data_IF_094910906234
#
_entry.id   IF_094910906234
#
_cell.length_a   1.000
_cell.length_b   1.000
_cell.length_c   1.000
_cell.angle_alpha   90.00
_cell.angle_beta   90.00
_cell.angle_gamma   90.00
#
_symmetry.space_group_name_H-M   'P 1'
#
loop_
_entity.id
_entity.type
_entity.pdbx_description
1 polymer ?
#
# COMPACT_ATOMS: atom_id res chain seq x y z
N UNK A 1 2.74 -45.78 37.33
CA UNK A 1 2.66 -43.93 37.34
C UNK A 1 2.43 -43.18 35.80
N UNK A 2 1.81 -43.56 35.00
CA UNK A 2 1.70 -43.21 33.52
C UNK A 2 -0.13 -42.46 33.32
N UNK A 3 -0.53 -42.72 34.39
CA UNK A 3 -1.80 -42.16 34.71
C UNK A 3 -2.52 -40.70 34.93
N UNK A 4 -1.50 -39.96 35.28
CA UNK A 4 -1.85 -38.95 36.07
C UNK A 4 -1.26 -37.49 35.11
N UNK A 5 -0.70 -37.76 34.60
CA UNK A 5 -0.32 -36.47 33.25
C UNK A 5 -1.20 -36.47 32.22
N UNK A 6 -1.92 -37.07 31.41
CA UNK A 6 -3.18 -36.90 30.74
C UNK A 6 -4.18 -35.96 30.96
N UNK A 7 -4.30 -36.26 32.61
CA UNK A 7 -5.81 -35.35 33.43
C UNK A 7 -5.34 -33.92 33.45
N UNK A 8 -4.02 -33.58 33.74
CA UNK A 8 -3.96 -32.23 33.67
C UNK A 8 -3.87 -31.42 32.46
N UNK A 9 -3.04 -32.16 31.38
CA UNK A 9 -3.06 -31.63 29.84
C UNK A 9 -4.81 -31.57 29.67
N UNK A 10 -5.42 -31.90 29.63
CA UNK A 10 -7.14 -31.91 28.97
C UNK A 10 -7.69 -30.69 29.65
N UNK A 11 -7.77 -30.30 31.50
CA UNK A 11 -7.64 -29.39 31.97
C UNK A 11 -7.36 -27.84 31.57
N UNK A 12 -5.92 -28.28 31.26
CA UNK A 12 -5.68 -26.65 30.60
C UNK A 12 -6.05 -26.21 29.16
N UNK A 13 -6.22 -27.61 28.47
CA UNK A 13 -7.07 -26.90 27.29
C UNK A 13 -8.47 -26.79 27.48
N UNK A 14 -9.20 -27.66 28.41
CA UNK A 14 -10.72 -26.64 28.56
C UNK A 14 -10.16 -25.57 28.64
N UNK A 15 -10.25 -25.06 29.79
CA UNK A 15 -9.47 -23.67 30.14
C UNK A 15 -8.98 -22.69 29.31
N UNK A 16 -8.66 -22.97 28.36
CA UNK A 16 -7.42 -22.44 27.26
C UNK A 16 -9.35 -21.59 26.04
N UNK A 17 -9.62 -22.65 26.04
CA UNK A 17 -11.17 -23.04 25.30
C UNK A 17 -12.06 -21.71 25.93
N UNK A 18 -12.14 -21.82 27.15
CA UNK A 18 -13.26 -21.16 28.26
C UNK A 18 -13.13 -19.48 27.42
N UNK A 19 -11.35 -19.76 27.73
CA UNK A 19 -11.07 -17.72 27.93
C UNK A 19 -11.44 -17.50 26.41
N UNK A 20 -11.02 -18.32 25.63
CA UNK A 20 -11.86 -17.64 24.30
C UNK A 20 -13.15 -17.61 24.26
N UNK A 21 -13.79 -18.20 24.48
CA UNK A 21 -14.81 -18.11 24.39
C UNK A 21 -15.84 -16.81 25.37
N UNK A 22 -14.91 -16.52 26.97
CA UNK A 22 -15.12 -15.44 27.87
C UNK A 22 -14.17 -13.79 26.42
N UNK A 23 -13.43 -14.19 26.06
CA UNK A 23 -12.80 -13.02 24.95
C UNK A 23 -13.85 -12.76 24.10
N UNK A 24 -14.56 -13.75 23.61
CA UNK A 24 -15.46 -13.14 22.26
C UNK A 24 -16.91 -12.60 22.75
N UNK A 25 -17.14 -12.87 24.07
CA UNK A 25 -18.20 -12.32 24.84
C UNK A 25 -17.48 -10.80 24.67
N UNK A 26 -16.33 -10.46 25.33
CA UNK A 26 -15.96 -9.23 25.57
C UNK A 26 -15.96 -8.66 24.00
N UNK A 27 -15.36 -9.56 23.08
CA UNK A 27 -15.44 -8.79 21.79
C UNK A 27 -16.67 -7.91 21.45
N UNK A 28 -17.94 -8.75 21.63
CA UNK A 28 -19.12 -8.12 21.13
C UNK A 28 -20.03 -7.37 22.24
N UNK A 29 -19.51 -7.44 23.29
CA UNK A 29 -19.94 -6.51 24.18
C UNK A 29 -18.82 -4.86 23.77
N UNK A 30 -17.97 -5.00 23.06
CA UNK A 30 -17.09 -3.98 22.45
C UNK A 30 -16.17 -3.45 24.03
N UNK A 31 -15.70 -4.76 24.77
CA UNK A 31 -14.88 -4.51 25.58
C UNK A 31 -13.05 -5.14 24.88
N UNK A 32 -13.10 -4.46 24.40
CA UNK A 32 -11.90 -5.06 23.14
C UNK A 32 -10.36 -5.38 23.94
N UNK A 33 -9.89 -4.19 24.93
CA UNK A 33 -8.67 -4.65 25.81
C UNK A 33 -9.12 -5.77 26.51
N UNK A 34 -10.21 -6.44 27.31
CA UNK A 34 -10.57 -7.03 28.28
C UNK A 34 -10.11 -8.81 27.11
N UNK A 35 -10.87 -8.46 25.65
CA UNK A 35 -11.09 -9.94 25.14
C UNK A 35 -9.18 -9.79 24.77
N UNK A 36 -8.70 -8.83 24.06
CA UNK A 36 -7.17 -9.11 24.06
C UNK A 36 -6.58 -9.42 25.30
N UNK A 37 -6.77 -9.14 26.32
CA UNK A 37 -6.46 -10.04 27.41
C UNK A 37 -6.31 -11.44 27.70
N UNK A 38 -7.99 -11.79 27.57
CA UNK A 38 -8.21 -13.28 27.57
C UNK A 38 -7.74 -13.76 26.37
N UNK A 39 -7.83 -13.63 25.03
CA UNK A 39 -7.14 -14.24 24.39
C UNK A 39 -5.42 -14.91 24.29
N UNK A 40 -4.76 -13.85 24.84
CA UNK A 40 -3.89 -13.56 24.79
C UNK A 40 -3.36 -14.97 26.19
N UNK A 41 -4.14 -14.77 27.27
CA UNK A 41 -4.38 -15.93 28.26
C UNK A 41 -4.52 -17.40 27.60
N UNK A 42 -5.50 -17.47 26.95
CA UNK A 42 -6.02 -18.68 26.21
C UNK A 42 -4.57 -19.53 25.22
N UNK A 43 -3.88 -18.56 24.41
CA UNK A 43 -3.02 -18.70 23.55
C UNK A 43 -1.43 -18.99 24.40
N UNK A 44 -1.39 -18.02 25.16
CA UNK A 44 -0.37 -18.76 26.56
C UNK A 44 -0.47 -20.16 26.84
N UNK A 45 -1.50 -20.49 27.24
CA UNK A 45 -1.64 -22.07 27.48
C UNK A 45 -1.97 -23.11 26.15
N UNK A 46 -2.02 -22.70 25.01
CA UNK A 46 -2.76 -23.36 24.09
C UNK A 46 -2.37 -22.56 22.26
N UNK A 47 -0.99 -22.31 22.57
CA UNK A 47 -0.50 -21.28 21.00
C UNK A 47 -1.15 -21.91 19.63
N UNK A 48 -1.88 -23.15 19.47
CA UNK A 48 -1.82 -23.73 18.23
C UNK A 48 -3.75 -23.29 18.33
N UNK A 49 -4.26 -22.92 18.78
CA UNK A 49 -5.58 -22.16 18.44
C UNK A 49 -5.86 -21.13 17.76
N UNK A 50 -5.74 -21.50 16.39
CA UNK A 50 -6.21 -20.61 15.37
C UNK A 50 -7.41 -19.19 15.45
N UNK A 51 -8.40 -20.21 15.81
CA UNK A 51 -9.38 -19.35 16.06
C UNK A 51 -9.25 -18.10 17.07
N UNK A 52 -8.37 -18.29 18.28
CA UNK A 52 -7.99 -16.96 19.26
C UNK A 52 -6.95 -16.47 18.56
N UNK A 53 -5.73 -16.67 17.77
CA UNK A 53 -4.83 -15.67 17.09
C UNK A 53 -5.70 -15.09 16.08
N UNK A 54 -6.86 -15.15 14.97
CA UNK A 54 -7.76 -14.35 14.82
C UNK A 54 -8.77 -13.83 15.57
N UNK A 55 -9.13 -13.96 16.39
CA UNK A 55 -9.83 -13.02 17.04
C UNK A 55 -9.07 -12.00 17.72
N UNK A 56 -7.74 -12.79 18.43
CA UNK A 56 -6.74 -11.82 19.34
C UNK A 56 -6.48 -10.33 18.17
N UNK A 57 -6.27 -10.76 16.73
CA UNK A 57 -6.23 -9.56 15.20
C UNK A 57 -6.86 -9.27 15.57
N UNK A 58 -7.94 -9.44 15.49
CA UNK A 58 -9.60 -8.63 15.22
C UNK A 58 -9.56 -7.21 16.16
N UNK A 59 -9.39 -7.94 17.44
CA UNK A 59 -9.58 -6.99 18.92
C UNK A 59 -8.53 -6.26 18.47
N UNK A 60 -7.43 -6.17 18.28
CA UNK A 60 -6.40 -5.40 17.87
C UNK A 60 -6.96 -4.41 16.71
N UNK A 61 -7.11 -4.29 15.36
CA UNK A 61 -8.12 -3.98 14.59
C UNK A 61 -9.20 -2.91 14.75
N UNK A 62 -9.75 -3.86 15.93
CA UNK A 62 -11.05 -3.06 16.75
C UNK A 62 -10.65 -1.36 17.11
N UNK A 63 -9.30 -1.20 17.58
CA UNK A 63 -9.20 -0.52 18.26
C UNK A 63 -7.94 0.22 17.62
N UNK A 64 -7.61 -0.05 16.61
CA UNK A 64 -6.41 0.47 15.60
C UNK A 64 -7.28 1.37 14.79
N UNK A 65 -6.32 2.58 14.78
CA UNK A 65 -7.08 4.01 13.86
C UNK A 65 -6.14 4.66 12.93
N UNK A 66 -6.16 3.99 11.73
CA UNK A 66 -5.40 4.41 10.64
C UNK A 66 -4.81 6.02 10.82
N UNK A 67 -3.65 5.97 9.89
CA UNK A 67 -3.07 7.57 10.31
C UNK A 67 -2.59 7.88 11.00
N UNK A 68 -3.28 7.38 12.73
CA UNK A 68 -3.08 8.25 14.04
C UNK A 68 -1.75 7.71 14.65
N UNK A 69 -0.60 8.21 14.74
CA UNK A 69 0.70 8.40 15.10
C UNK A 69 0.75 8.68 17.13
N UNK A 70 0.21 7.58 17.46
CA UNK A 70 0.34 7.21 18.99
C UNK A 70 0.82 5.73 19.38
N UNK A 71 1.97 6.14 19.98
CA UNK A 71 2.20 4.71 20.94
C UNK A 71 1.45 3.36 21.21
N UNK A 72 0.26 3.59 21.53
CA UNK A 72 -0.78 3.30 21.92
C UNK A 72 -1.47 2.80 20.75
N UNK A 73 -2.01 3.10 19.36
CA UNK A 73 -2.19 3.01 18.28
C UNK A 73 -1.24 1.89 17.20
N UNK A 74 0.00 2.69 17.53
CA UNK A 74 1.23 1.68 16.92
C UNK A 74 1.60 -0.50 17.96
N UNK A 75 0.84 -0.14 19.01
CA UNK A 75 0.86 -1.06 19.92
C UNK A 75 -0.28 -2.25 19.42
N UNK A 76 -1.74 -1.35 18.85
CA UNK A 76 -2.40 -2.07 18.38
C UNK A 76 -2.25 -2.39 16.65
N UNK A 77 -2.06 -1.81 15.97
CA UNK A 77 -1.22 -2.21 14.73
C UNK A 77 -0.42 -3.17 14.46
N UNK A 78 0.85 -3.26 15.43
CA UNK A 78 1.83 -3.97 15.32
C UNK A 78 1.09 -5.83 16.60
N UNK A 79 0.36 -5.42 17.28
CA UNK A 79 -0.08 -6.64 17.65
C UNK A 79 -1.36 -7.38 16.83
N UNK A 80 -2.31 -6.44 15.91
CA UNK A 80 -3.18 -7.28 14.75
C UNK A 80 -2.05 -7.81 13.78
N UNK A 81 -0.83 -7.34 13.72
CA UNK A 81 0.03 -7.56 12.35
C UNK A 81 0.60 -9.39 13.53
N UNK A 82 1.13 -9.59 14.36
CA UNK A 82 1.56 -10.62 14.74
C UNK A 82 0.69 -11.67 14.86
N UNK A 83 -0.74 -11.49 15.28
CA UNK A 83 -1.45 -12.28 15.52
C UNK A 83 -2.29 -12.90 14.38
N UNK A 84 -2.29 -12.55 12.98
CA UNK A 84 -3.02 -12.50 11.79
C UNK A 84 -1.68 -13.69 11.46
N UNK A 85 -0.55 -12.52 11.09
CA UNK A 85 1.04 -13.53 10.91
C UNK A 85 0.86 -14.93 11.69
N UNK A 86 0.11 -15.47 13.33
CA UNK A 86 0.29 -16.74 13.63
C UNK A 86 -0.55 -17.05 13.44
N UNK A 87 -2.11 -16.42 13.12
CA UNK A 87 -3.26 -16.85 12.59
C UNK A 87 -2.80 -17.55 11.19
N UNK A 88 -2.19 -17.14 9.91
CA UNK A 88 -2.22 -17.52 8.71
C UNK A 88 -1.14 -18.52 8.57
N UNK A 89 -0.26 -18.65 9.70
CA UNK A 89 0.83 -19.88 9.58
C UNK A 89 0.17 -21.10 10.01
N UNK A 90 -0.99 -20.70 10.84
CA UNK A 90 -1.50 -22.23 11.31
C UNK A 90 -2.82 -22.64 9.83
N UNK A 91 -3.53 -21.39 9.36
CA UNK A 91 -4.26 -21.78 8.39
C UNK A 91 -3.47 -20.68 6.78
N UNK A 92 -3.21 -20.76 6.05
CA UNK A 92 -2.59 -20.41 5.17
C UNK A 92 -3.19 -19.91 3.60
N UNK A 93 -4.66 -20.38 3.93
CA UNK A 93 -5.22 -20.34 2.84
C UNK A 93 -6.91 -19.45 3.23
N UNK A 94 -6.32 -18.50 4.38
CA UNK A 94 -7.54 -17.81 4.53
C UNK A 94 -7.64 -16.66 4.07
N UNK A 95 -8.28 -16.19 2.84
CA UNK A 95 -8.04 -14.53 2.27
C UNK A 95 -8.77 -13.61 2.77
N UNK A 96 -9.68 -14.07 3.95
CA UNK A 96 -9.74 -12.74 4.58
C UNK A 96 -8.90 -11.86 5.80
N UNK A 97 -8.25 -13.50 6.30
CA UNK A 97 -6.99 -13.07 7.21
C UNK A 97 -5.92 -12.17 6.58
N UNK A 98 -5.87 -12.95 5.14
CA UNK A 98 -4.87 -12.14 4.92
C UNK A 98 -4.63 -10.81 4.10
N UNK A 99 -6.27 -10.42 3.57
CA UNK A 99 -6.53 -8.96 3.57
C UNK A 99 -6.30 -8.20 4.56
N UNK A 100 -7.00 -8.76 5.86
CA UNK A 100 -6.58 -8.16 6.88
C UNK A 100 -5.11 -7.46 7.19
N UNK A 101 -4.54 -8.48 7.06
CA UNK A 101 -2.91 -8.11 7.46
C UNK A 101 -2.25 -7.40 6.65
N UNK A 102 -2.66 -7.34 5.05
CA UNK A 102 -2.18 -6.72 4.02
C UNK A 102 -2.60 -4.98 4.52
N UNK A 103 -4.19 -4.82 4.58
CA UNK A 103 -4.47 -3.69 4.92
C UNK A 103 -3.96 -3.05 6.10
N UNK A 104 -3.94 -4.21 7.17
CA UNK A 104 -2.96 -3.62 8.31
C UNK A 104 -1.16 -2.94 8.25
N UNK A 105 -0.54 -3.41 7.21
CA UNK A 105 0.60 -2.81 7.04
C UNK A 105 0.32 -1.69 6.50
N UNK A 106 -0.71 -1.72 5.53
CA UNK A 106 -0.60 -0.73 4.63
C UNK A 106 -0.87 0.82 5.75
N UNK A 107 -1.59 0.49 6.22
CA UNK A 107 -2.73 1.46 7.10
C UNK A 107 -1.69 1.92 8.21
N UNK A 108 -0.74 1.28 8.57
CA UNK A 108 0.20 1.56 9.60
C UNK A 108 1.17 2.01 9.41
N UNK A 109 1.88 1.93 8.01
CA UNK A 109 3.22 2.06 7.65
C UNK A 109 3.94 1.43 7.39
N UNK A 110 3.84 -0.04 8.09
CA UNK A 110 4.44 -1.31 7.73
C UNK A 110 4.75 -1.52 6.62
N UNK A 111 4.70 -0.71 5.64
CA UNK A 111 5.33 -1.20 4.35
C UNK A 111 6.00 -2.16 3.28
N UNK A 112 6.73 -2.81 4.04
CA UNK A 112 7.49 -3.93 4.01
C UNK A 112 7.19 -5.12 3.85
N UNK A 113 6.40 -5.14 4.89
CA UNK A 113 5.75 -7.07 5.14
C UNK A 113 4.86 -6.97 4.03
N UNK A 114 3.82 -5.70 3.42
CA UNK A 114 3.18 -6.01 2.37
C UNK A 114 3.86 -6.15 1.14
N UNK A 115 4.83 -5.70 0.66
CA UNK A 115 6.19 -5.06 -0.02
C UNK A 115 6.73 -7.32 -0.16
N UNK A 116 7.50 -7.46 0.75
CA UNK A 116 7.88 -8.64 0.96
C UNK A 116 6.20 -10.10 0.66
N UNK A 117 5.68 -9.62 0.98
CA UNK A 117 4.35 -10.77 0.70
C UNK A 117 4.15 -10.95 -0.82
N UNK A 118 3.94 -9.81 -1.64
CA UNK A 118 3.91 -9.58 -3.01
C UNK A 118 4.92 -10.13 -3.55
N UNK A 119 6.22 -9.56 -3.49
CA UNK A 119 7.88 -10.31 -3.99
C UNK A 119 7.39 -11.49 -3.76
N UNK A 120 6.97 -12.36 -2.66
CA UNK A 120 6.90 -13.92 -2.86
C UNK A 120 5.76 -14.39 -3.89
N UNK A 121 4.83 -13.92 -4.20
CA UNK A 121 3.91 -14.13 -4.95
C UNK A 121 4.74 -13.85 -6.50
N UNK A 122 5.32 -13.23 -6.83
CA UNK A 122 6.26 -12.78 -7.79
C UNK A 122 6.98 -14.13 -8.28
N UNK A 123 7.63 -14.52 -7.32
CA UNK A 123 8.36 -15.72 -7.44
C UNK A 123 7.87 -16.96 -7.92
N UNK A 124 6.64 -17.26 -7.74
CA UNK A 124 5.84 -18.02 -8.21
C UNK A 124 4.94 -17.38 -9.46
N UNK A 125 4.68 -16.65 -10.05
CA UNK A 125 4.49 -15.88 -10.97
C UNK A 125 4.86 -14.22 -11.49
N UNK A 126 5.78 -14.52 -12.18
CA UNK A 126 6.68 -13.25 -12.64
C UNK A 126 5.61 -12.42 -13.45
N UNK A 127 4.34 -12.96 -13.99
CA UNK A 127 3.47 -12.36 -14.68
C UNK A 127 2.29 -11.65 -13.64
N UNK A 128 1.93 -12.31 -12.59
CA UNK A 128 1.22 -11.53 -12.23
C UNK A 128 0.95 -10.21 -11.95
N UNK A 129 -0.24 -9.87 -12.57
CA UNK A 129 -0.25 -7.92 -13.19
C UNK A 129 -1.00 -7.35 -11.54
N UNK A 130 -1.64 -8.49 -10.92
CA UNK A 130 -2.13 -7.81 -9.85
C UNK A 130 -1.04 -7.44 -8.93
N UNK A 131 0.08 -8.63 -8.58
CA UNK A 131 0.73 -8.59 -7.68
C UNK A 131 1.95 -7.33 -8.28
N UNK A 132 2.08 -7.01 -9.36
CA UNK A 132 3.11 -5.96 -9.87
C UNK A 132 2.28 -4.71 -9.69
N UNK A 133 1.29 -4.50 -9.97
CA UNK A 133 0.05 -3.38 -9.48
C UNK A 133 0.30 -2.89 -8.44
N UNK A 134 0.36 -3.79 -7.02
CA UNK A 134 0.16 -3.44 -5.70
C UNK A 134 1.57 -3.11 -5.12
N UNK A 135 2.87 -3.94 -5.90
CA UNK A 135 4.04 -3.08 -5.62
C UNK A 135 4.05 -1.78 -5.83
N UNK A 136 3.58 -1.57 -6.95
CA UNK A 136 4.01 -0.12 -7.67
C UNK A 136 2.98 0.95 -6.74
N UNK A 137 1.79 0.48 -6.32
CA UNK A 137 0.75 1.37 -5.26
C UNK A 137 1.39 1.32 -3.63
N UNK A 138 1.90 0.50 -3.15
CA UNK A 138 2.59 0.07 -1.94
C UNK A 138 3.97 1.21 -1.91
N UNK A 139 4.52 0.93 -2.75
CA UNK A 139 5.97 1.81 -3.19
C UNK A 139 5.92 3.72 -3.32
N UNK A 140 4.68 3.64 -3.91
CA UNK A 140 4.65 4.91 -4.27
C UNK A 140 3.60 5.56 -2.66
N UNK A 141 3.12 5.13 -1.94
CA UNK A 141 2.61 4.98 -0.82
C UNK A 141 3.84 5.50 0.42
N UNK A 142 4.45 4.65 0.14
CA UNK A 142 6.05 4.48 1.15
C UNK A 142 6.53 5.28 0.72
N UNK A 143 6.49 6.60 -0.21
CA UNK A 143 7.37 7.31 -0.75
C UNK A 143 9.19 6.67 -1.42
N UNK A 144 8.91 5.71 -2.35
CA UNK A 144 9.71 5.31 -2.46
C UNK A 144 9.55 5.08 -4.30
N UNK A 145 9.57 6.32 -4.53
CA UNK A 145 9.74 6.41 -5.98
C UNK A 145 10.32 5.82 -7.13
N UNK A 146 11.24 5.48 -6.94
CA UNK A 146 11.92 4.92 -8.04
C UNK A 146 11.43 3.32 -7.81
N UNK A 147 11.43 2.66 -6.99
CA UNK A 147 10.43 1.54 -7.32
C UNK A 147 9.49 1.54 -7.95
N UNK A 148 8.47 2.23 -7.15
CA UNK A 148 7.33 2.34 -7.84
C UNK A 148 7.14 2.45 -9.10
N UNK A 149 8.06 3.68 -9.71
CA UNK A 149 8.38 3.88 -11.35
C UNK A 149 8.77 2.28 -11.83
N UNK A 150 9.61 1.86 -11.25
CA UNK A 150 10.38 0.22 -11.91
C UNK A 150 8.97 -0.53 -11.78
N UNK A 151 8.32 -0.47 -10.53
CA UNK A 151 7.16 -1.37 -11.35
C UNK A 151 5.84 -1.21 -11.58
N UNK A 152 5.50 0.08 -12.07
CA UNK A 152 4.99 0.53 -12.83
C UNK A 152 5.56 -0.02 -14.65
N UNK A 153 6.55 0.28 -14.65
CA UNK A 153 7.42 0.23 -16.07
C UNK A 153 7.66 -1.33 -16.19
N UNK A 154 7.47 -2.33 -15.33
CA UNK A 154 7.32 -3.73 -15.08
C UNK A 154 5.87 -4.20 -15.38
N UNK A 155 4.91 -2.94 -15.19
CA UNK A 155 3.49 -3.62 -15.29
C UNK A 155 3.30 -3.07 -16.74
N UNK A 156 3.78 -2.16 -17.62
CA UNK A 156 3.11 -1.50 -18.55
C UNK A 156 3.78 -2.73 -19.89
N UNK A 157 5.06 -3.91 -19.27
CA UNK A 157 5.75 -4.65 -19.88
C UNK A 157 4.43 -5.78 -20.43
N UNK A 158 4.03 -5.81 -19.40
CA UNK A 158 3.34 -7.55 -19.06
C UNK A 158 1.72 -7.39 -19.26
N UNK A 159 1.14 -6.04 -19.14
CA UNK A 159 -0.13 -6.07 -19.79
C UNK A 159 0.03 -5.83 -21.42
N UNK A 160 -1.51 -6.09 -21.40
CA UNK A 160 -1.97 -7.07 -22.92
C UNK A 160 -2.68 -5.44 -23.21
N UNK A 161 -3.04 -4.80 -22.62
CA UNK A 161 -3.67 -3.88 -23.29
C UNK A 161 -3.41 -2.82 -23.44
N UNK A 162 -3.74 -1.83 -24.47
CA UNK A 162 -3.52 -0.37 -24.35
C UNK A 162 -3.39 0.49 -23.38
N UNK A 163 -4.80 0.30 -23.20
CA UNK A 163 -5.64 1.47 -21.84
C UNK A 163 -4.39 1.16 -20.71
N UNK A 164 -4.01 -0.17 -20.42
CA UNK A 164 -3.40 -0.33 -19.30
C UNK A 164 -1.94 0.21 -19.48
N UNK A 165 -1.33 -0.05 -20.59
CA UNK A 165 -0.02 0.41 -20.86
C UNK A 165 -0.21 2.09 -20.68
N UNK A 166 -0.87 2.49 -20.69
CA UNK A 166 -1.65 3.75 -20.80
C UNK A 166 -1.11 4.11 -19.14
N UNK A 167 -2.38 4.00 -18.47
CA UNK A 167 -2.60 3.98 -17.21
C UNK A 167 -0.64 3.68 -16.33
N UNK A 168 0.13 3.09 -16.64
CA UNK A 168 1.40 2.74 -16.27
C UNK A 168 1.69 3.42 -16.53
N UNK A 169 2.15 4.20 -18.04
CA UNK A 169 2.90 5.47 -18.47
C UNK A 169 2.35 6.68 -17.68
N UNK A 170 1.25 6.77 -17.20
CA UNK A 170 0.42 8.10 -16.75
C UNK A 170 0.85 8.29 -15.34
N UNK A 171 0.76 6.98 -14.86
CA UNK A 171 1.10 6.65 -13.30
C UNK A 171 2.67 7.32 -12.87
N UNK A 172 3.81 6.71 -13.95
CA UNK A 172 4.87 7.26 -13.85
C UNK A 172 5.39 8.41 -13.83
N UNK A 173 4.48 9.65 -14.72
CA UNK A 173 4.93 10.87 -14.94
C UNK A 173 4.16 11.60 -13.71
N UNK A 174 3.01 11.14 -13.44
CA UNK A 174 2.21 11.31 -11.91
C UNK A 174 3.82 11.42 -10.71
N UNK A 175 4.09 10.19 -10.62
CA UNK A 175 5.13 10.12 -9.55
C UNK A 175 5.87 11.41 -9.84
N UNK A 176 6.74 11.22 -10.94
CA UNK A 176 7.93 12.14 -10.99
C UNK A 176 7.42 13.62 -11.05
N UNK A 177 6.07 13.95 -11.04
CA UNK A 177 5.57 15.44 -10.59
C UNK A 177 5.35 15.47 -9.25
N UNK A 178 4.84 14.58 -8.48
CA UNK A 178 4.66 14.56 -7.10
C UNK A 178 6.22 13.99 -6.11
N UNK A 179 6.90 13.66 -6.85
CA UNK A 179 9.21 13.90 -6.69
C UNK A 179 9.13 14.90 -6.17
N UNK A 180 8.99 16.45 -7.45
CA UNK A 180 9.58 17.28 -7.70
C UNK A 180 8.69 18.11 -6.51
N UNK A 181 7.41 18.21 -6.96
CA UNK A 181 6.27 18.90 -6.09
C UNK A 181 6.85 18.80 -4.39
N UNK A 182 7.24 17.35 -3.98
CA UNK A 182 7.28 17.50 -2.44
C UNK A 182 8.78 17.73 -1.83
N UNK A 183 9.61 17.41 -2.82
CA UNK A 183 10.71 18.00 -3.01
C UNK A 183 11.16 19.67 -3.29
N UNK A 184 11.00 19.99 -3.05
CA UNK A 184 12.18 21.82 -3.55
C UNK A 184 12.95 21.89 -3.91
N UNK A 185 13.51 21.35 -2.82
CA UNK A 185 15.03 21.15 -2.63
C UNK A 185 15.64 20.88 -3.84
N UNK A 186 15.07 19.72 -4.64
CA UNK A 186 15.71 18.95 -5.85
C UNK A 186 15.84 20.12 -7.06
N UNK A 187 17.04 20.45 -7.34
CA UNK A 187 16.92 21.39 -8.07
C UNK A 187 18.13 21.39 -9.71
N UNK A 188 18.11 22.11 -10.47
CA UNK A 188 19.06 21.99 -11.97
C UNK A 188 18.93 21.45 -12.49
N UNK A 189 19.87 20.43 -13.23
CA UNK A 189 19.73 19.43 -13.89
C UNK A 189 19.10 18.22 -13.19
N UNK A 190 19.36 18.05 -11.94
CA UNK A 190 18.44 16.86 -11.47
C UNK A 190 16.96 17.38 -11.52
N UNK A 191 16.27 18.23 -11.36
CA UNK A 191 14.95 18.58 -12.05
C UNK A 191 15.01 18.42 -13.21
N UNK A 192 15.54 19.19 -13.68
CA UNK A 192 15.33 18.79 -15.46
C UNK A 192 15.45 17.43 -16.18
N UNK A 193 16.20 16.79 -14.78
CA UNK A 193 16.12 15.40 -15.96
C UNK A 193 14.78 14.18 -15.26
N UNK A 194 14.49 14.45 -14.22
CA UNK A 194 13.31 13.99 -13.23
C UNK A 194 11.66 14.38 -14.45
N UNK A 195 11.75 15.93 -14.83
CA UNK A 195 10.77 16.61 -15.14
C UNK A 195 10.64 15.60 -16.57
N UNK A 196 11.49 15.67 -17.49
CA UNK A 196 11.76 15.40 -18.54
C UNK A 196 11.57 13.80 -18.84
N UNK A 197 11.79 13.25 -17.88
CA UNK A 197 11.13 11.62 -17.60
C UNK A 197 9.53 11.48 -17.85
N UNK A 198 9.80 12.35 -17.15
CA UNK A 198 8.01 12.59 -16.82
C UNK A 198 7.12 12.55 -17.80
N UNK A 199 7.50 13.90 -18.43
CA UNK A 199 7.26 14.26 -19.68
C UNK A 199 6.59 13.56 -20.55
N UNK A 200 8.22 12.58 -21.10
CA UNK A 200 8.24 11.71 -21.94
C UNK A 200 7.01 10.62 -21.50
N UNK A 201 7.12 10.33 -20.60
CA UNK A 201 5.86 8.90 -20.25
C UNK A 201 4.29 9.47 -20.24
N UNK A 202 4.21 10.78 -20.03
CA UNK A 202 3.08 11.48 -20.10
C UNK A 202 2.47 11.70 -21.68
N UNK A 203 3.53 11.99 -22.10
CA UNK A 203 3.33 11.87 -23.77
C UNK A 203 3.05 10.48 -24.27
N UNK A 204 4.03 9.55 -23.78
CA UNK A 204 3.37 7.90 -24.66
C UNK A 204 1.79 7.63 -23.92
N UNK A 205 1.68 8.24 -23.06
CA UNK A 205 0.77 8.09 -22.23
C UNK A 205 -1.18 8.52 -23.70
N UNK A 206 -0.35 9.78 -23.48
CA UNK A 206 -1.40 10.89 -23.91
C UNK A 206 -1.40 10.16 -25.71
N UNK A 207 -0.12 10.14 -26.41
CA UNK A 207 -0.42 9.16 -27.63
C UNK A 207 -1.33 8.13 -27.59
N UNK A 208 -1.48 7.17 -26.89
CA UNK A 208 -2.57 5.79 -27.08
C UNK A 208 -3.84 6.37 -26.47
N UNK A 209 -4.22 7.63 -25.58
CA UNK A 209 -5.14 8.16 -25.12
C UNK A 209 -5.38 9.57 -24.96
N UNK A 210 -5.77 10.13 -26.71
CA UNK A 210 -5.75 11.23 -26.89
C UNK A 210 -7.11 12.04 -25.61
N UNK A 211 -7.07 13.01 -25.61
CA UNK A 211 -8.21 13.87 -24.92
C UNK A 211 -8.09 13.43 -23.48
N UNK A 212 -7.18 12.58 -22.62
CA UNK A 212 -7.64 12.48 -21.16
C UNK A 212 -6.81 13.57 -20.73
N UNK A 213 -7.93 14.23 -19.53
CA UNK A 213 -7.39 15.43 -19.45
C UNK A 213 -6.71 15.34 -18.21
N UNK A 214 -6.90 14.12 -17.37
CA UNK A 214 -5.15 14.12 -16.02
C UNK A 214 -4.09 14.14 -16.65
N UNK A 215 -4.13 13.52 -17.91
CA UNK A 215 -2.78 13.50 -18.72
C UNK A 215 -2.28 14.82 -19.00
N UNK A 216 -3.15 15.63 -19.58
CA UNK A 216 -2.74 16.85 -20.10
C UNK A 216 -2.35 17.89 -18.93
N UNK A 217 -3.50 17.83 -17.68
CA UNK A 217 -3.09 18.49 -16.26
C UNK A 217 -1.17 18.33 -15.89
N UNK A 218 -1.34 17.26 -15.83
CA UNK A 218 0.22 16.97 -15.24
C UNK A 218 1.20 16.79 -16.20
N UNK A 219 0.50 16.88 -18.15
CA UNK A 219 1.93 17.76 -18.36
C UNK A 219 2.27 18.87 -18.85
N UNK A 220 0.97 19.77 -18.74
CA UNK A 220 0.94 21.21 -17.87
C UNK A 220 1.99 21.58 -16.48
N UNK A 221 1.60 20.70 -15.70
CA UNK A 221 2.55 20.50 -14.01
C UNK A 221 3.68 20.53 -14.37
N UNK A 222 4.22 19.05 -15.09
CA UNK A 222 6.01 19.38 -15.37
C UNK A 222 6.46 20.32 -16.33
N UNK A 223 5.57 20.58 -17.26
CA UNK A 223 6.63 21.66 -17.66
C UNK A 223 6.52 22.94 -17.06
N UNK A 224 5.90 23.30 -16.08
CA UNK A 224 5.79 24.46 -14.89
C UNK A 224 7.15 24.20 -14.11
N UNK A 225 7.37 22.69 -13.55
CA UNK A 225 8.39 22.32 -12.77
C UNK A 225 9.75 22.26 -13.62
N UNK A 226 9.74 22.10 -14.84
CA UNK A 226 10.93 21.73 -15.91
C UNK A 226 11.30 23.48 -15.75
N UNK A 227 10.17 24.35 -16.50
CA UNK A 227 10.91 25.72 -16.40
C UNK A 227 11.38 26.11 -15.10
N UNK A 228 11.33 25.90 -13.83
CA UNK A 228 11.67 26.35 -12.81
C UNK A 228 13.25 25.85 -12.65
N UNK A 229 14.00 24.49 -13.21
CA UNK A 229 15.09 24.52 -13.28
C UNK A 229 15.50 25.21 -14.62
N UNK A 230 15.16 25.53 -15.59
CA UNK A 230 16.30 26.19 -16.35
C UNK A 230 17.01 27.74 -16.19
N UNK A 231 18.63 27.66 -16.54
CA UNK A 231 19.16 28.91 -16.05
C UNK A 231 18.67 30.34 -17.11
N UNK A 232 18.49 29.75 -18.37
CA UNK A 232 17.91 30.47 -19.87
C UNK A 232 16.87 30.86 -19.85
N UNK A 233 16.70 32.21 -19.68
CA UNK A 233 15.05 32.50 -19.55
C UNK A 233 13.90 32.32 -21.05
N UNK A 234 14.68 32.49 -22.03
CA UNK A 234 14.10 32.14 -23.27
C UNK A 234 13.64 30.26 -22.93
N UNK A 235 14.36 29.15 -22.45
CA UNK A 235 13.90 28.10 -22.04
C UNK A 235 12.41 28.38 -21.28
N UNK A 236 12.76 28.57 -19.78
CA UNK A 236 11.74 29.50 -19.14
C UNK A 236 10.89 29.66 -19.90
N UNK A 237 10.68 30.32 -20.62
CA UNK A 237 9.73 31.07 -21.74
C UNK A 237 8.83 30.12 -22.19
N UNK A 238 9.66 28.97 -23.02
CA UNK A 238 9.15 28.33 -23.85
C UNK A 238 8.26 27.03 -23.03
N UNK A 239 8.57 27.25 -22.02
CA UNK A 239 8.42 25.68 -20.81
C UNK A 239 6.91 26.13 -20.23
N UNK A 240 6.97 27.64 -20.15
CA UNK A 240 5.85 28.30 -19.38
C UNK A 240 4.50 28.37 -20.56
N UNK A 241 4.91 28.90 -21.75
CA UNK A 241 4.22 28.70 -23.15
C UNK A 241 3.17 27.20 -24.00
N UNK A 242 4.48 25.98 -23.52
CA UNK A 242 3.83 25.04 -23.87
C UNK A 242 2.70 24.83 -22.56
N UNK A 243 3.19 24.52 -21.32
CA UNK A 243 2.68 24.41 -20.06
C UNK A 243 0.98 25.04 -20.25
N UNK A 244 1.43 26.62 -21.29
CA UNK A 244 -0.06 27.24 -21.12
C UNK A 244 -1.22 26.55 -22.08
N UNK A 245 -0.34 25.89 -23.13
CA UNK A 245 -0.81 24.78 -24.04
C UNK A 245 -1.63 23.85 -23.65
N UNK A 246 -1.10 23.45 -22.87
CA UNK A 246 -1.95 21.89 -22.08
C UNK A 246 -2.66 22.00 -21.23
N UNK A 247 -2.79 23.19 -19.85
CA UNK A 247 -3.72 23.65 -19.26
C UNK A 247 -4.79 23.71 -20.22
N UNK A 248 -4.68 24.76 -21.59
CA UNK A 248 -6.09 25.27 -22.33
C UNK A 248 -6.81 23.86 -22.75
N UNK A 249 -5.68 22.97 -23.39
CA UNK A 249 -6.46 21.64 -23.61
C UNK A 249 -6.64 20.88 -22.77
N UNK A 250 -6.38 20.23 -21.23
CA UNK A 250 -6.93 20.10 -20.27
C UNK A 250 -8.78 20.20 -20.09
N UNK A 251 -8.28 21.90 -20.12
CA UNK A 251 -9.63 22.31 -19.40
C UNK A 251 -11.03 22.78 -20.21
N UNK A 252 -10.82 22.13 -22.17
CA UNK A 252 -11.55 22.56 -23.01
C UNK A 252 -12.13 20.89 -22.97
N UNK A 253 -11.40 19.68 -22.30
CA UNK A 253 -11.81 18.36 -22.63
C UNK A 253 -12.48 18.30 -21.78
N UNK A 254 -12.29 19.01 -20.11
CA UNK A 254 -12.75 18.62 -18.99
C UNK A 254 -14.55 19.59 -19.47
N UNK A 255 -14.56 20.84 -20.22
CA UNK A 255 -15.70 20.96 -19.92
C UNK A 255 -16.78 20.09 -21.20
N UNK A 256 -16.12 19.22 -22.28
CA UNK A 256 -16.97 18.27 -22.83
C UNK A 256 -17.32 17.02 -21.98
N UNK A 257 -17.01 16.42 -21.23
CA UNK A 257 -17.22 15.40 -20.68
C UNK A 257 -18.62 15.74 -19.27
#
# INVERSE_FOLDING_TARGET
VVLVCGLAVGCKEVGARHDIQEGNKLYYDGKYDNAIARYNEALSVQPDLAIGWFNLGLSHLALFAPGLKTPDNERHANGAIEALQKYLALEPKDMQARDYLLSTYIDSGHYEGAIKYFEVKLEKDPNDIEAVAQLAQINQQAGKYDEAIKWHKRRAEIVTTTDLKADSWYSIGVLDWRRLYQHPEVAGVERLRIADEGIGWLQKADEVRKNHSPTLSYLNLLYRERSTAHDASYARTVDMATAQVYYKAATEVAKKQ
#
